data_IF_700252796298
#
_entry.id   IF_700252796298
#
_cell.length_a   1.000
_cell.length_b   1.000
_cell.length_c   1.000
_cell.angle_alpha   90.00
_cell.angle_beta   90.00
_cell.angle_gamma   90.00
#
_symmetry.space_group_name_H-M   'P 1'
#
loop_
_entity.id
_entity.type
_entity.pdbx_description
1 polymer ?
#
# COMPACT_ATOMS: atom_id res chain seq x y z
N UNK A 1 -18.12 6.67 13.88
CA UNK A 1 -17.03 4.84 14.04
C UNK A 1 -16.64 5.10 12.93
N UNK A 2 -17.38 4.29 12.05
CA UNK A 2 -16.55 4.09 10.49
C UNK A 2 -15.45 5.07 9.91
N UNK A 3 -15.57 6.31 9.92
CA UNK A 3 -14.54 7.10 9.29
C UNK A 3 -13.28 6.86 10.17
N UNK A 4 -13.39 6.99 11.64
CA UNK A 4 -12.21 6.39 12.61
C UNK A 4 -11.48 5.43 11.89
N UNK A 5 -12.26 3.93 11.18
CA UNK A 5 -11.57 3.26 11.31
C UNK A 5 -10.87 2.77 9.81
N UNK A 6 -11.92 4.07 8.85
CA UNK A 6 -11.22 4.16 7.61
C UNK A 6 -9.72 5.30 7.71
N UNK A 7 -9.63 6.18 8.27
CA UNK A 7 -8.69 7.02 8.99
C UNK A 7 -7.87 5.93 9.09
N UNK A 8 -7.72 4.95 9.93
CA UNK A 8 -6.60 4.04 10.70
C UNK A 8 -6.43 2.95 9.40
N UNK A 9 -7.12 2.52 8.46
CA UNK A 9 -6.65 1.91 7.51
C UNK A 9 -5.34 2.85 6.72
N UNK A 10 -5.37 4.10 6.30
CA UNK A 10 -4.78 4.90 5.95
C UNK A 10 -2.98 4.89 6.16
N UNK A 11 -3.45 4.51 7.60
CA UNK A 11 -1.88 4.25 8.33
C UNK A 11 -0.60 3.19 7.68
N UNK A 12 -1.29 2.28 7.28
CA UNK A 12 -0.42 1.63 6.17
C UNK A 12 0.07 1.94 4.89
N UNK A 13 -0.62 3.56 4.86
CA UNK A 13 0.38 4.08 3.19
C UNK A 13 1.60 4.84 4.37
N UNK A 14 1.44 5.75 5.12
CA UNK A 14 2.69 6.11 5.76
C UNK A 14 3.84 5.04 6.69
N UNK A 15 3.25 3.65 6.88
CA UNK A 15 3.96 3.11 7.58
C UNK A 15 5.21 2.61 6.21
N UNK A 16 4.09 2.10 4.91
CA UNK A 16 4.91 1.88 3.85
C UNK A 16 6.27 2.69 3.24
N UNK A 17 5.90 3.89 3.02
CA UNK A 17 6.20 5.63 2.81
C UNK A 17 7.58 5.43 3.54
N UNK A 18 7.31 5.03 4.78
CA UNK A 18 8.57 5.46 5.64
C UNK A 18 9.26 4.07 5.64
N UNK A 19 9.04 2.96 5.52
CA UNK A 19 9.75 1.75 4.85
C UNK A 19 10.35 1.76 3.85
N UNK A 20 9.92 2.09 2.56
CA UNK A 20 10.68 2.02 1.55
C UNK A 20 11.53 3.53 1.77
N UNK A 21 11.35 4.58 2.29
CA UNK A 21 12.07 5.70 2.57
C UNK A 21 13.41 5.31 3.24
N UNK A 22 13.36 4.04 3.93
CA UNK A 22 14.37 3.95 4.98
C UNK A 22 15.12 3.18 4.12
N UNK A 23 14.94 2.18 3.45
CA UNK A 23 15.17 1.07 2.05
C UNK A 23 16.23 2.12 1.20
N UNK A 24 15.99 3.30 1.29
CA UNK A 24 16.66 4.20 0.54
C UNK A 24 15.89 4.45 -1.11
N UNK A 25 14.75 4.10 -1.09
CA UNK A 25 14.34 4.86 -2.50
C UNK A 25 13.70 6.38 -2.44
N UNK A 26 14.02 6.74 -3.49
CA UNK A 26 13.72 7.97 -3.67
C UNK A 26 12.05 8.14 -3.35
N UNK A 27 12.07 9.79 -2.85
CA UNK A 27 10.81 9.88 -2.76
C UNK A 27 9.76 9.72 -3.20
N UNK A 28 9.89 9.64 -4.86
CA UNK A 28 9.01 9.73 -5.53
C UNK A 28 8.28 8.01 -5.96
N UNK A 29 9.38 7.33 -6.00
CA UNK A 29 8.86 5.50 -5.81
C UNK A 29 8.50 5.48 -4.64
N UNK A 30 8.75 5.38 -3.52
CA UNK A 30 8.71 5.86 -1.90
C UNK A 30 6.94 5.78 -1.63
N UNK A 31 6.42 7.22 -2.69
CA UNK A 31 5.25 7.28 -2.71
C UNK A 31 4.72 6.61 -3.31
N UNK A 32 4.74 6.53 -4.43
CA UNK A 32 3.94 5.31 -5.56
C UNK A 32 4.05 3.95 -4.71
N UNK A 33 4.97 3.95 -4.10
CA UNK A 33 4.77 2.14 -3.66
C UNK A 33 3.38 2.66 -1.94
N UNK A 34 3.80 3.66 -1.46
CA UNK A 34 3.58 3.32 -0.03
C UNK A 34 1.89 3.42 -0.85
N UNK A 35 0.96 4.16 -1.55
CA UNK A 35 -0.19 4.14 -1.93
C UNK A 35 -0.62 2.80 -1.86
N UNK A 36 0.35 1.79 -2.43
CA UNK A 36 0.00 -0.01 -2.06
C UNK A 36 -1.04 0.08 -0.79
N UNK A 37 -0.20 0.65 0.21
CA UNK A 37 -0.33 0.39 1.71
C UNK A 37 -2.25 0.82 1.97
N UNK A 38 -2.56 1.66 0.86
CA UNK A 38 -4.22 1.86 1.17
C UNK A 38 -5.05 0.59 0.67
N UNK A 39 -4.52 -0.29 0.02
CA UNK A 39 -5.55 -1.24 -0.56
C UNK A 39 -5.65 -0.76 -2.04
N UNK A 40 -5.19 0.23 -2.46
CA UNK A 40 -5.85 1.20 -3.34
C UNK A 40 -4.90 0.97 -5.02
N UNK A 41 -5.14 0.00 -5.63
CA UNK A 41 -4.53 -0.08 -6.96
C UNK A 41 -4.49 1.09 -7.91
N UNK A 42 -5.90 1.03 -8.24
CA UNK A 42 -5.77 2.16 -9.29
C UNK A 42 -4.99 3.32 -9.35
N UNK A 43 -5.19 4.21 -7.90
CA UNK A 43 -4.58 4.94 -7.22
C UNK A 43 -3.27 5.20 -6.85
N UNK A 44 -2.60 3.61 -6.53
CA UNK A 44 -1.10 3.44 -6.95
C UNK A 44 -0.42 3.70 -8.36
N UNK A 45 -0.80 2.81 -9.23
CA UNK A 45 -0.31 3.12 -10.60
C UNK A 45 -0.65 4.42 -11.03
N UNK A 46 -1.57 5.55 -10.57
CA UNK A 46 -1.91 6.79 -11.37
C UNK A 46 -0.42 7.52 -10.64
N UNK A 47 -0.15 7.02 -9.11
CA UNK A 47 0.71 7.88 -8.30
C UNK A 47 2.39 7.60 -9.32
N UNK A 48 2.30 6.25 -9.34
CA UNK A 48 3.17 5.69 -10.36
C UNK A 48 3.77 6.39 -11.69
N UNK A 49 2.38 6.52 -12.28
CA UNK A 49 2.63 7.11 -13.50
C UNK A 49 2.74 8.53 -13.53
N UNK A 50 1.95 9.22 -12.96
CA UNK A 50 2.60 10.66 -12.73
C UNK A 50 3.88 11.00 -11.94
N UNK A 51 4.24 10.50 -11.03
CA UNK A 51 5.83 10.91 -10.59
C UNK A 51 6.85 9.85 -12.00
N UNK A 52 6.54 9.11 -12.91
CA UNK A 52 7.55 8.54 -13.90
C UNK A 52 8.18 7.61 -12.95
N UNK A 53 7.71 6.61 -12.10
CA UNK A 53 8.74 6.15 -12.14
C UNK A 53 9.08 4.81 -12.42
N UNK A 54 10.55 4.60 -12.41
CA UNK A 54 10.86 3.44 -12.92
C UNK A 54 10.16 1.94 -12.62
N UNK A 55 9.66 2.04 -11.81
CA UNK A 55 8.86 0.71 -10.90
C UNK A 55 7.48 0.57 -11.01
N UNK A 56 6.99 1.24 -12.17
CA UNK A 56 5.57 1.12 -12.55
C UNK A 56 5.50 -0.41 -12.86
N UNK A 57 5.90 -1.22 -13.56
CA UNK A 57 5.83 -2.27 -14.15
C UNK A 57 5.16 -3.07 -12.66
N UNK A 58 6.71 -3.20 -11.66
CA UNK A 58 6.41 -3.91 -10.58
C UNK A 58 5.71 -3.80 -9.24
N UNK A 59 4.81 -2.05 -9.58
CA UNK A 59 4.06 -1.48 -8.25
C UNK A 59 2.79 -2.27 -8.95
N UNK A 60 2.29 -2.49 -10.03
CA UNK A 60 1.06 -2.48 -10.90
C UNK A 60 0.93 -4.16 -10.54
N UNK A 61 2.07 -5.44 -10.85
CA UNK A 61 1.95 -6.56 -9.96
C UNK A 61 1.88 -6.52 -8.90
N UNK A 62 2.34 -5.77 -7.82
CA UNK A 62 2.08 -5.42 -7.00
C UNK A 62 0.99 -5.61 -6.21
N UNK A 63 0.31 -4.34 -7.04
CA UNK A 63 -0.79 -4.29 -6.38
C UNK A 63 -2.20 -4.97 -6.53
N UNK A 64 -2.14 -5.34 -7.63
CA UNK A 64 -3.18 -6.64 -7.88
C UNK A 64 -2.38 -7.50 -7.35
N UNK A 65 -1.74 -8.37 -7.30
CA UNK A 65 -1.29 -9.80 -6.44
C UNK A 65 -1.61 -9.54 -5.14
N UNK A 66 -1.73 -8.09 -4.23
CA UNK A 66 -1.92 -7.86 -2.93
C UNK A 66 -3.15 -8.24 -2.77
N UNK A 67 -4.22 -7.41 -3.72
CA UNK A 67 -5.53 -6.96 -3.52
C UNK A 67 -6.20 -8.76 -3.64
N UNK A 68 -5.75 -8.99 -4.62
CA UNK A 68 -6.13 -10.84 -4.26
C UNK A 68 -6.21 -11.18 -2.96
N UNK A 69 -4.72 -11.20 -2.53
CA UNK A 69 -4.30 -11.44 -1.20
C UNK A 69 -5.08 -11.46 0.46
N UNK A 70 -5.86 -10.06 -0.18
CA UNK A 70 -6.52 -9.70 1.13
C UNK A 70 -7.86 -11.32 1.80
N UNK A 71 -8.58 -11.74 1.12
CA UNK A 71 -9.39 -12.62 1.02
C UNK A 71 -8.71 -13.67 2.30
N UNK A 72 -7.32 -13.99 2.27
CA UNK A 72 -6.07 -14.32 3.12
C UNK A 72 -5.86 -14.00 4.08
N UNK A 73 -5.21 -12.78 3.99
CA UNK A 73 -4.48 -11.88 4.94
C UNK A 73 -5.87 -11.56 5.91
N UNK A 74 -6.79 -11.11 5.50
CA UNK A 74 -7.50 -10.36 6.18
C UNK A 74 -8.21 -11.46 7.61
N UNK A 75 -8.56 -12.59 7.06
CA UNK A 75 -9.03 -13.45 8.49
C UNK A 75 -8.02 -13.87 9.19
N UNK A 76 -6.51 -14.35 9.38
CA UNK A 76 -5.50 -14.32 9.44
C UNK A 76 -5.19 -12.88 10.69
N UNK A 77 -5.30 -11.72 10.12
CA UNK A 77 -4.75 -10.61 10.86
C UNK A 77 -6.12 -10.59 12.36
N UNK A 78 -6.97 -10.53 11.56
CA UNK A 78 -8.37 -10.57 12.90
C UNK A 78 -8.02 -11.91 14.13
N UNK A 79 -7.63 -12.99 13.32
CA UNK A 79 -7.91 -14.15 14.63
C UNK A 79 -6.80 -13.87 15.27
N UNK A 80 -5.47 -13.13 14.50
CA UNK A 80 -4.24 -12.71 15.31
C UNK A 80 -4.65 -11.84 16.51
N UNK A 81 -5.21 -10.26 16.30
CA UNK A 81 -5.76 -9.36 17.13
C UNK A 81 -6.92 -9.65 17.83
N UNK A 82 -7.89 -10.12 17.84
CA UNK A 82 -9.15 -10.68 17.98
C UNK A 82 -9.06 -11.83 18.97
N UNK A 83 -8.65 -12.29 20.03
CA UNK A 83 -8.80 -13.51 21.06
C UNK A 83 -9.98 -13.72 20.60
#
# INVERSE_FOLDING_TARGET
LMMLFGGAAQFGIFFTLSLATLMGFSLQDAASVGIIGAADGPTSIFVANYFGSKYLGAIIVAAYSYMALVPIIQPVVIRAVTT
#
